data_IF_004167384535
#
_entry.id   IF_004167384535
#
_cell.length_a   1.000
_cell.length_b   1.000
_cell.length_c   1.000
_cell.angle_alpha   90.00
_cell.angle_beta   90.00
_cell.angle_gamma   90.00
#
_symmetry.space_group_name_H-M   'P 1'
#
loop_
_entity.id
_entity.type
_entity.pdbx_description
1 polymer ?
#
# COMPACT_ATOMS: atom_id res chain seq x y z
N UNK A 1 -23.55 8.62 14.37
CA UNK A 1 -23.08 7.71 13.27
C UNK A 1 -21.86 8.06 12.45
N UNK A 2 -20.58 7.48 12.08
CA UNK A 2 -19.92 8.26 10.97
C UNK A 2 -20.50 7.54 9.77
N UNK A 3 -20.95 8.35 8.60
CA UNK A 3 -21.33 8.33 7.54
C UNK A 3 -20.31 8.44 6.82
N UNK A 4 -20.14 8.29 5.83
CA UNK A 4 -19.94 8.89 3.96
C UNK A 4 -21.11 9.17 3.39
N UNK A 5 -20.76 10.54 2.56
CA UNK A 5 -22.06 10.46 1.45
C UNK A 5 -21.30 10.37 0.11
N UNK A 6 -21.50 9.57 -0.98
CA UNK A 6 -21.17 8.95 -1.73
C UNK A 6 -21.91 9.68 -2.97
N UNK A 7 -21.55 10.62 -4.27
CA UNK A 7 -22.07 11.03 -5.30
C UNK A 7 -22.95 9.67 -6.13
N UNK A 8 -24.64 10.50 -6.10
CA UNK A 8 -25.55 9.64 -6.61
C UNK A 8 -26.07 8.18 -5.54
N UNK A 9 -25.23 7.91 -4.95
CA UNK A 9 -25.77 6.57 -3.87
C UNK A 9 -26.19 7.41 -2.56
N UNK A 10 -25.64 8.61 -2.17
CA UNK A 10 -26.59 9.20 -1.05
C UNK A 10 -25.57 8.70 0.53
N UNK A 11 -26.13 8.63 1.45
CA UNK A 11 -25.41 8.26 2.74
C UNK A 11 -25.09 6.94 2.93
N UNK A 12 -23.78 6.69 3.32
CA UNK A 12 -23.79 4.90 3.34
C UNK A 12 -23.00 4.85 5.37
N UNK A 13 -23.20 3.81 6.00
CA UNK A 13 -22.60 3.97 7.22
C UNK A 13 -20.93 3.49 6.93
N UNK A 14 -20.13 4.40 7.29
CA UNK A 14 -18.39 3.87 7.29
C UNK A 14 -17.71 3.56 8.77
N UNK A 15 -16.66 2.84 8.81
CA UNK A 15 -15.73 2.76 9.91
C UNK A 15 -14.48 3.32 9.10
N UNK A 16 -14.22 4.40 9.63
CA UNK A 16 -12.77 5.30 9.12
C UNK A 16 -11.63 4.66 10.17
N UNK A 17 -11.25 4.26 9.02
CA UNK A 17 -9.34 3.92 9.72
C UNK A 17 -8.65 4.96 10.32
N UNK A 18 -8.76 6.22 9.67
CA UNK A 18 -8.31 7.01 10.18
C UNK A 18 -8.60 8.84 9.49
N UNK A 19 -8.45 9.92 9.92
CA UNK A 19 -8.86 10.96 9.78
C UNK A 19 -8.55 11.18 8.22
N UNK A 20 -8.45 11.74 7.40
CA UNK A 20 -8.21 12.66 6.12
C UNK A 20 -7.48 13.54 6.29
N UNK A 21 -6.28 13.48 5.89
CA UNK A 21 -5.06 14.65 5.63
C UNK A 21 -5.29 15.60 5.02
N UNK A 22 -6.39 15.52 4.40
CA UNK A 22 -7.02 16.84 3.46
C UNK A 22 -8.45 16.32 2.88
N UNK A 23 -9.13 17.32 1.68
CA UNK A 23 -10.30 17.18 1.50
C UNK A 23 -10.35 16.16 0.17
N UNK A 24 -10.70 14.94 -0.29
CA UNK A 24 -10.44 13.85 -0.80
C UNK A 24 -10.94 14.32 -2.93
N UNK A 25 -9.99 14.20 -3.36
CA UNK A 25 -10.31 14.39 -4.70
C UNK A 25 -11.58 13.51 -5.38
N UNK A 26 -10.70 12.20 -4.73
CA UNK A 26 -11.60 11.33 -5.53
C UNK A 26 -11.82 10.12 -4.47
N UNK A 27 -12.84 9.38 -4.81
CA UNK A 27 -13.17 8.10 -3.89
C UNK A 27 -13.23 6.53 -4.43
N UNK A 28 -12.71 5.81 -4.02
CA UNK A 28 -12.89 4.49 -5.06
C UNK A 28 -13.72 3.47 -3.92
N UNK A 29 -15.02 2.99 -4.24
CA UNK A 29 -15.42 2.21 -3.87
C UNK A 29 -14.98 0.35 -4.08
N UNK A 30 -14.31 0.21 -3.48
CA UNK A 30 -13.61 -1.60 -3.19
C UNK A 30 -14.10 -2.47 -3.09
N UNK A 31 -15.01 -3.69 -3.83
CA UNK A 31 -15.19 -5.42 -2.93
C UNK A 31 -14.23 -5.83 -3.03
N UNK A 32 -13.59 -6.88 -1.97
CA UNK A 32 -12.53 -7.70 -1.70
C UNK A 32 -13.51 -9.14 -2.14
N UNK A 33 -12.85 -9.66 -2.44
CA UNK A 33 -12.87 -11.03 -2.54
C UNK A 33 -13.85 -11.99 -1.68
N UNK A 34 -13.50 -11.31 -0.29
CA UNK A 34 -14.57 -12.09 1.27
C UNK A 34 -15.88 -11.13 0.59
N UNK A 35 -15.79 -10.57 0.10
CA UNK A 35 -17.68 -9.41 -0.03
C UNK A 35 -17.36 -8.50 0.80
N UNK A 36 -15.95 -7.88 1.54
CA UNK A 36 -15.90 -6.82 2.31
C UNK A 36 -15.65 -5.50 1.42
N UNK A 37 -16.56 -5.04 1.72
CA UNK A 37 -16.09 -3.33 1.38
C UNK A 37 -15.18 -2.32 1.73
N UNK A 38 -14.53 -1.25 1.06
CA UNK A 38 -13.53 -0.14 1.33
C UNK A 38 -13.28 1.05 0.56
N UNK A 39 -13.72 2.12 1.14
CA UNK A 39 -13.67 3.36 0.59
C UNK A 39 -11.79 4.07 0.66
N UNK A 40 -11.27 3.74 -0.31
CA UNK A 40 -10.03 4.18 -0.75
C UNK A 40 -10.30 5.79 -1.23
N UNK A 41 -9.35 7.17 -0.31
CA UNK A 41 -9.56 8.21 -0.69
C UNK A 41 -8.20 8.82 -1.48
N UNK A 42 -8.28 9.37 -2.51
CA UNK A 42 -6.92 10.13 -2.92
C UNK A 42 -6.98 11.80 -2.36
N UNK A 43 -6.07 11.63 -1.94
CA UNK A 43 -6.12 13.39 -1.02
C UNK A 43 -4.49 13.85 -1.45
N UNK A 44 -4.30 14.96 -1.01
CA UNK A 44 -3.13 16.04 -1.06
C UNK A 44 -2.23 15.78 0.46
N UNK A 45 -0.99 15.29 0.73
CA UNK A 45 -0.27 15.40 1.75
C UNK A 45 0.62 16.45 1.07
N UNK A 46 1.15 17.57 2.23
CA UNK A 46 2.32 18.37 1.98
C UNK A 46 3.63 17.90 2.75
N UNK A 47 4.58 17.35 2.19
CA UNK A 47 6.12 16.74 2.33
C UNK A 47 6.01 17.69 3.46
N UNK A 48 6.89 16.81 4.91
CA UNK A 48 7.28 17.09 6.10
C UNK A 48 8.92 17.07 5.94
N UNK A 49 9.60 18.24 5.20
CA UNK A 49 11.11 18.07 5.40
C UNK A 49 11.65 17.96 6.25
N UNK A 50 12.91 17.09 7.10
CA UNK A 50 13.70 16.90 7.97
C UNK A 50 14.40 17.94 7.71
N UNK A 51 15.41 18.22 8.92
CA UNK A 51 16.49 19.06 8.71
C UNK A 51 17.52 18.58 7.60
N UNK A 52 18.01 19.27 6.99
CA UNK A 52 19.44 19.50 5.66
C UNK A 52 20.39 18.39 7.04
N UNK A 53 20.66 17.58 6.72
CA UNK A 53 21.83 16.69 6.93
C UNK A 53 23.47 16.61 6.41
N UNK A 54 23.52 17.32 5.50
CA UNK A 54 24.62 17.41 4.65
C UNK A 54 24.89 16.37 3.42
N UNK A 55 24.38 15.17 3.91
CA UNK A 55 24.97 13.80 3.48
C UNK A 55 23.95 13.53 2.26
N UNK A 56 25.05 12.66 1.65
CA UNK A 56 23.95 12.06 0.32
C UNK A 56 24.69 10.59 -0.17
N UNK A 57 23.51 9.51 -0.20
CA UNK A 57 24.01 8.63 -0.64
C UNK A 57 23.18 8.22 -1.70
N UNK A 58 24.63 7.10 -2.88
CA UNK A 58 23.64 6.32 -4.29
C UNK A 58 23.06 5.74 -3.99
N UNK A 59 21.92 5.45 -4.58
CA UNK A 59 20.90 4.30 -4.45
C UNK A 59 21.26 3.03 -6.07
N UNK A 60 21.21 2.13 -5.96
CA UNK A 60 21.20 1.12 -7.59
C UNK A 60 20.37 0.35 -7.18
N UNK A 61 19.55 0.00 -7.76
CA UNK A 61 18.29 -0.78 -7.77
C UNK A 61 18.24 -2.07 -8.84
N UNK A 62 18.44 -2.50 -8.14
CA UNK A 62 18.27 -4.39 -8.83
C UNK A 62 17.18 -5.16 -8.83
N UNK A 63 17.40 -6.47 -9.62
CA UNK A 63 16.49 -8.07 -9.08
C UNK A 63 17.42 -8.98 -8.19
N UNK A 64 18.78 -8.63 -8.48
CA UNK A 64 19.17 -9.68 -7.56
C UNK A 64 19.52 -9.06 -6.58
N UNK A 65 19.89 -7.64 -6.20
CA UNK A 65 19.62 -7.19 -4.89
C UNK A 65 18.94 -5.96 -5.33
N UNK A 66 17.65 -5.85 -3.96
CA UNK A 66 16.80 -4.76 -4.21
C UNK A 66 17.27 -3.35 -4.62
N UNK A 67 18.76 -3.02 -3.69
CA UNK A 67 19.09 -1.85 -3.54
C UNK A 67 20.23 -2.18 -2.99
N UNK A 68 21.16 -1.56 -4.06
CA UNK A 68 22.62 -1.60 -3.10
C UNK A 68 22.88 0.11 -2.97
N UNK A 69 23.54 0.19 -1.67
CA UNK A 69 24.00 1.82 -1.31
C UNK A 69 25.42 2.00 -1.70
N UNK A 70 25.44 3.09 -1.85
CA UNK A 70 27.01 3.69 -2.21
C UNK A 70 28.07 3.64 -0.58
N UNK A 71 27.14 3.44 0.31
CA UNK A 71 28.13 2.75 1.37
C UNK A 71 28.22 1.52 2.18
N UNK A 72 28.22 0.98 1.26
CA UNK A 72 28.38 -0.64 0.41
C UNK A 72 26.80 -1.45 1.40
N UNK A 73 26.15 -0.89 1.89
CA UNK A 73 24.95 -1.79 1.97
C UNK A 73 24.15 -2.81 1.13
N UNK A 74 24.06 -3.81 1.08
CA UNK A 74 22.60 -4.62 -0.12
C UNK A 74 21.50 -5.24 0.74
N UNK A 75 20.65 -4.61 0.22
CA UNK A 75 19.38 -5.29 0.36
C UNK A 75 19.07 -6.02 -0.32
N UNK A 76 18.46 -7.37 0.18
CA UNK A 76 17.84 -8.17 -0.47
C UNK A 76 16.41 -8.18 -1.40
N UNK A 77 15.93 -8.45 -2.46
CA UNK A 77 14.40 -8.16 -3.22
C UNK A 77 13.82 -9.18 -2.06
N UNK A 78 12.56 -8.63 -1.74
CA UNK A 78 11.43 -9.78 -1.17
C UNK A 78 10.98 -10.38 -1.97
N UNK A 79 11.28 -11.68 -1.51
CA UNK A 79 10.44 -13.36 -2.15
C UNK A 79 9.04 -13.01 -2.09
N UNK A 80 8.29 -12.12 -2.10
CA UNK A 80 6.82 -12.36 -1.97
C UNK A 80 6.42 -13.23 -2.73
N UNK A 81 6.53 -13.18 -3.98
CA UNK A 81 5.83 -14.01 -5.27
C UNK A 81 6.32 -15.23 -5.24
N UNK A 82 7.60 -15.50 -4.70
CA UNK A 82 8.06 -17.03 -4.94
C UNK A 82 7.96 -18.11 -3.49
N UNK A 83 7.43 -16.96 -2.55
CA UNK A 83 6.69 -17.60 -1.41
C UNK A 83 4.94 -18.28 -1.27
N UNK A 84 4.46 -17.12 -1.81
CA UNK A 84 3.44 -17.01 -2.56
C UNK A 84 2.81 -18.31 -3.33
N UNK A 85 3.94 -18.38 -4.13
CA UNK A 85 3.47 -19.68 -5.16
C UNK A 85 3.93 -20.87 -4.86
N UNK A 86 4.82 -21.35 -3.61
CA UNK A 86 5.23 -22.19 -3.10
C UNK A 86 3.94 -22.35 -2.25
N UNK A 87 3.38 -21.52 -1.52
CA UNK A 87 1.85 -21.63 -1.17
C UNK A 87 1.01 -22.21 -1.57
N UNK A 88 1.20 -21.52 -3.18
CA UNK A 88 -0.77 -22.36 -3.85
C UNK A 88 0.13 -23.36 -4.36
N UNK A 89 1.00 -24.06 -4.75
CA UNK A 89 0.75 -25.52 -5.24
C UNK A 89 1.19 -26.03 -4.39
N UNK A 90 1.44 -25.56 -3.09
CA UNK A 90 1.02 -26.78 -1.92
C UNK A 90 -0.28 -27.09 -1.09
N UNK A 91 -1.43 -25.97 -1.17
CA UNK A 91 -2.69 -26.01 -1.46
C UNK A 91 -3.27 -26.94 -2.34
N UNK A 92 -2.76 -26.33 -3.59
CA UNK A 92 -3.21 -27.01 -4.71
C UNK A 92 -3.37 -28.66 -4.58
N UNK A 93 -2.36 -28.81 -4.39
CA UNK A 93 -2.35 -30.86 -4.36
C UNK A 93 -2.90 -31.18 -2.95
N UNK A 94 -3.32 -30.43 -1.91
CA UNK A 94 -4.73 -30.56 -1.02
C UNK A 94 -5.63 -30.32 -1.45
N UNK A 95 -6.49 -30.10 -2.78
CA UNK A 95 -7.52 -30.26 -3.39
C UNK A 95 -7.96 -30.99 -4.55
N UNK A 96 -6.68 -31.65 -4.39
CA UNK A 96 -6.63 -33.26 -5.49
C UNK A 96 -7.35 -34.29 -4.55
#
# INVERSE_FOLDING_TARGET
>A
ERSLTLSKIGPVPIEWSRDLPSAPSSVTVIRDASGRYFASFVVEVEPTPLPANGKAIGIDLGLASLAITSAGEKIAPPKFLRSALKRLRRLQRHLK
#
